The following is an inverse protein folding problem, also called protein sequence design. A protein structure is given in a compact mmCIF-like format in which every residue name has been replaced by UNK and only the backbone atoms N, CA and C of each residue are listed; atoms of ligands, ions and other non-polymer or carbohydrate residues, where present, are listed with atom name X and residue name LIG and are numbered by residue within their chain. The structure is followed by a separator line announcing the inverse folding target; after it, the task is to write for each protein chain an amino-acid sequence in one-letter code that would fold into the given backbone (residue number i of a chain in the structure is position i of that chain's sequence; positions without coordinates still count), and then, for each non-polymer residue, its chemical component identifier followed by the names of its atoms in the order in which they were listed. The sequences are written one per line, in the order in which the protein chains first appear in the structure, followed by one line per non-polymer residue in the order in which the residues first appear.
data_IF_763934424195
#
_entry.id   IF_763934424195
#
_cell.length_a   1.000
_cell.length_b   1.000
_cell.length_c   1.000
_cell.angle_alpha   90.00
_cell.angle_beta   90.00
_cell.angle_gamma   90.00
#
_symmetry.space_group_name_H-M   'P 1'
#
loop_
_entity.id
_entity.type
_entity.pdbx_description
1 polymer ?
#
# COMPACT_ATOMS: atom_id res chain seq x y z
N UNK A 1 -5.81 -7.81 27.76
CA UNK A 1 -6.24 -8.00 26.78
C UNK A 1 -6.09 -6.56 26.15
N UNK A 2 -4.98 -6.01 25.05
CA UNK A 2 -4.85 -4.75 24.71
C UNK A 2 -5.89 -4.39 24.03
N UNK A 3 -6.83 -2.94 24.39
CA UNK A 3 -7.82 -2.70 23.44
C UNK A 3 -7.16 -1.97 22.18
N UNK A 4 -7.46 -2.53 21.25
CA UNK A 4 -7.28 -1.99 19.96
C UNK A 4 -8.06 -1.74 19.16
N UNK A 5 -8.16 -0.50 18.54
CA UNK A 5 -8.78 0.44 18.61
C UNK A 5 -8.74 0.21 16.79
N UNK A 6 -9.79 -0.10 16.12
CA UNK A 6 -10.07 0.31 15.07
C UNK A 6 -9.45 1.11 13.95
N UNK A 7 -8.35 0.96 12.61
CA UNK A 7 -7.87 1.96 12.22
C UNK A 7 -7.53 1.45 10.71
N UNK A 8 -8.40 2.82 9.65
CA UNK A 8 -8.30 2.39 8.56
C UNK A 8 -6.89 2.82 7.98
N UNK A 9 -6.32 1.75 7.13
CA UNK A 9 -5.30 2.15 6.40
C UNK A 9 -4.95 3.22 5.01
N UNK A 10 -4.74 3.64 4.62
CA UNK A 10 -4.58 5.13 3.36
C UNK A 10 -3.26 4.48 2.73
N UNK A 11 -4.02 4.19 1.47
CA UNK A 11 -2.42 4.08 0.72
C UNK A 11 -2.45 5.46 -0.56
N UNK A 12 -1.75 5.99 -0.40
CA UNK A 12 -1.53 7.45 -1.23
C UNK A 12 -0.77 6.55 -2.19
N UNK A 13 -1.30 6.17 -3.56
CA UNK A 13 -0.53 5.66 -4.25
C UNK A 13 -1.07 6.55 -5.66
N UNK A 14 -0.91 7.90 -5.06
CA UNK A 14 -1.12 8.93 -5.81
C UNK A 14 0.69 9.41 -6.63
N UNK A 15 0.70 10.18 -7.31
CA UNK A 15 2.08 11.19 -8.25
C UNK A 15 2.64 10.78 -9.53
N UNK A 16 2.76 11.56 -10.37
CA UNK A 16 3.32 11.67 -11.72
C UNK A 16 4.36 10.68 -12.10
N UNK A 17 4.98 9.94 -10.76
CA UNK A 17 5.86 9.46 -11.50
C UNK A 17 7.24 9.73 -11.93
N UNK A 18 7.52 11.20 -12.33
CA UNK A 18 8.19 11.81 -13.05
C UNK A 18 9.74 11.07 -12.93
N UNK A 19 10.39 11.16 -12.12
CA UNK A 19 11.50 10.20 -11.58
C UNK A 19 11.72 8.66 -12.14
N UNK A 20 10.86 8.22 -12.30
CA UNK A 20 10.72 6.85 -12.07
C UNK A 20 10.27 6.34 -13.31
N UNK A 21 9.45 7.33 -14.44
CA UNK A 21 9.16 7.79 -15.33
C UNK A 21 7.75 6.80 -16.04
N UNK A 22 7.62 5.87 -15.49
CA UNK A 22 6.67 4.84 -15.58
C UNK A 22 6.05 4.67 -14.16
N UNK A 23 4.44 4.13 -14.78
CA UNK A 23 3.47 3.76 -13.33
C UNK A 23 4.41 3.10 -12.26
N UNK A 24 5.13 3.86 -11.04
CA UNK A 24 5.14 3.00 -9.82
C UNK A 24 4.30 1.86 -8.94
N UNK A 25 2.91 2.53 -9.01
CA UNK A 25 1.75 1.11 -8.64
C UNK A 25 1.84 -0.06 -9.31
N UNK A 26 2.43 -0.40 -10.09
CA UNK A 26 2.66 -1.45 -11.04
C UNK A 26 3.98 -2.32 -11.21
N UNK A 27 5.17 -1.14 -10.77
CA UNK A 27 6.58 -1.83 -11.15
C UNK A 27 6.86 -2.95 -10.16
N UNK A 28 7.30 -3.77 -10.34
CA UNK A 28 7.47 -4.93 -9.90
C UNK A 28 9.04 -4.79 -8.77
N UNK A 29 8.42 -5.28 -7.33
CA UNK A 29 9.72 -5.67 -6.30
C UNK A 29 9.57 -6.52 -5.80
N UNK A 30 11.12 -6.94 -5.90
CA UNK A 30 10.63 -8.66 -5.33
C UNK A 30 9.66 -9.58 -5.85
N UNK A 31 9.29 -9.33 -7.13
CA UNK A 31 8.61 -10.56 -8.27
C UNK A 31 6.97 -9.33 -7.87
N UNK A 32 6.46 -8.80 -6.94
CA UNK A 32 5.17 -8.23 -6.60
C UNK A 32 5.42 -7.03 -7.22
N UNK A 33 3.98 -6.22 -7.44
CA UNK A 33 3.77 -4.87 -7.77
C UNK A 33 4.11 -4.13 -6.57
N UNK A 34 4.54 -3.29 -6.56
CA UNK A 34 4.68 -2.12 -5.20
C UNK A 34 3.23 -1.76 -4.49
N UNK A 35 2.27 -1.66 -5.12
CA UNK A 35 0.90 -1.29 -4.44
C UNK A 35 0.09 -2.74 -3.84
N UNK A 36 0.20 -3.76 -4.63
CA UNK A 36 0.07 -5.04 -4.04
C UNK A 36 0.44 -5.58 -2.67
N UNK A 37 2.19 -5.14 -2.59
CA UNK A 37 2.49 -5.46 -1.48
C UNK A 37 2.73 -4.46 -0.44
N UNK A 38 2.20 -3.30 -0.44
CA UNK A 38 1.42 -1.93 0.63
C UNK A 38 -0.18 -2.77 1.05
N UNK A 39 -0.64 -2.99 0.19
CA UNK A 39 -1.98 -3.53 0.38
C UNK A 39 -2.07 -4.75 1.83
N UNK A 40 -1.10 -5.94 1.35
CA UNK A 40 -1.24 -6.84 1.87
C UNK A 40 -0.39 -6.70 3.02
N UNK A 41 0.59 -5.71 3.27
CA UNK A 41 1.21 -5.11 4.54
C UNK A 41 0.31 -4.64 5.49
N UNK A 42 -0.22 -3.96 4.49
CA UNK A 42 -1.38 -2.72 5.76
C UNK A 42 -2.63 -3.79 5.79
N UNK A 43 -3.19 -4.43 5.03
CA UNK A 43 -4.47 -5.52 5.20
C UNK A 43 -4.19 -6.33 6.75
N UNK A 44 -2.92 -6.88 7.00
CA UNK A 44 -2.49 -7.59 7.65
C UNK A 44 -2.77 -7.14 9.34
N UNK A 45 -3.04 -5.59 9.95
CA UNK A 45 -3.26 -4.40 10.95
C UNK A 45 -4.37 -3.78 10.54
N UNK A 46 -4.92 -3.58 9.62
CA UNK A 46 -5.86 -2.41 9.25
C UNK A 46 -7.11 -3.17 8.96
N UNK A 47 -8.58 -3.00 9.99
CA UNK A 47 -9.82 -3.38 9.47
C UNK A 47 -10.14 -2.81 8.21
N UNK A 48 -9.60 -1.87 7.56
CA UNK A 48 -10.68 -0.97 6.14
C UNK A 48 -9.28 -0.41 5.61
N UNK A 49 -9.14 -0.74 4.24
CA UNK A 49 -8.40 0.00 3.70
C UNK A 49 -8.63 1.03 2.40
N UNK A 50 -8.20 1.76 2.30
CA UNK A 50 -8.81 2.74 1.39
C UNK A 50 -7.42 3.65 0.01
#
# INVERSE_FOLDING_TARGET
MANREAVTGVVLAGGASQRLGRDKRLEPFNGEALLSRVMTRLGSVCEELI
#
